data_IF_085055522077
#
_entry.id   IF_085055522077
#
_cell.length_a   1.000
_cell.length_b   1.000
_cell.length_c   1.000
_cell.angle_alpha   90.00
_cell.angle_beta   90.00
_cell.angle_gamma   90.00
#
_symmetry.space_group_name_H-M   'P 1'
#
loop_
_entity.id
_entity.type
_entity.pdbx_description
1 polymer ?
#
# COMPACT_ATOMS: atom_id res chain seq x y z
N UNK A 1 15.45 -0.79 -7.81
CA UNK A 1 16.54 0.54 -7.37
C UNK A 1 15.27 1.11 -5.90
N UNK A 2 15.79 1.57 -5.21
CA UNK A 2 14.56 2.40 -4.03
C UNK A 2 14.98 3.72 -4.45
N UNK A 3 15.19 4.25 -5.67
CA UNK A 3 15.27 5.78 -6.09
C UNK A 3 13.76 6.50 -5.76
N UNK A 4 12.95 5.65 -6.37
CA UNK A 4 11.87 6.56 -6.70
C UNK A 4 11.05 6.28 -5.18
N UNK A 5 10.72 5.46 -4.36
CA UNK A 5 10.66 5.41 -3.16
C UNK A 5 11.41 6.37 -2.02
N UNK A 6 12.39 6.42 -2.46
CA UNK A 6 13.19 7.63 -1.46
C UNK A 6 12.84 9.20 -2.07
N UNK A 7 12.63 9.91 -3.81
CA UNK A 7 11.93 10.82 -4.40
C UNK A 7 10.10 10.93 -3.39
N UNK A 8 9.89 9.98 -3.45
CA UNK A 8 8.07 9.90 -2.78
C UNK A 8 8.49 10.28 -1.15
N UNK A 9 9.34 9.58 -0.73
CA UNK A 9 9.41 9.86 0.72
C UNK A 9 9.81 11.10 1.26
N UNK A 10 10.53 11.75 0.12
CA UNK A 10 11.31 13.08 0.29
C UNK A 10 10.25 14.35 -0.41
N UNK A 11 9.45 13.97 -0.60
CA UNK A 11 8.05 15.10 -0.75
C UNK A 11 7.18 14.64 0.49
N UNK A 12 7.35 13.50 0.64
CA UNK A 12 6.12 13.68 2.11
C UNK A 12 6.45 14.32 3.05
N UNK A 13 7.73 14.39 3.47
CA UNK A 13 8.83 14.85 4.45
C UNK A 13 8.56 16.53 3.71
N UNK A 14 8.84 17.09 2.64
CA UNK A 14 8.66 18.25 2.19
C UNK A 14 7.20 18.79 2.35
N UNK A 15 6.37 18.43 2.61
CA UNK A 15 5.04 18.17 2.27
C UNK A 15 4.61 18.63 4.18
N UNK A 16 4.98 17.56 4.93
CA UNK A 16 5.28 18.03 6.16
C UNK A 16 5.84 19.15 6.75
N UNK A 17 6.84 19.53 6.10
CA UNK A 17 7.82 20.86 6.59
C UNK A 17 6.64 22.23 6.47
N UNK A 18 6.21 21.95 4.76
CA UNK A 18 5.53 23.21 4.33
C UNK A 18 4.05 23.09 5.11
N UNK A 19 3.82 22.44 5.64
CA UNK A 19 2.06 22.44 5.83
C UNK A 19 2.82 23.24 7.35
N UNK A 20 3.93 22.85 8.02
CA UNK A 20 4.08 23.44 9.25
C UNK A 20 3.97 24.61 9.50
N UNK A 21 4.79 25.01 8.43
CA UNK A 21 5.35 26.31 8.29
C UNK A 21 3.90 27.36 8.29
N UNK A 22 3.28 26.62 7.00
CA UNK A 22 2.10 27.41 7.42
C UNK A 22 0.86 27.35 8.03
N UNK A 23 0.94 26.27 8.83
CA UNK A 23 0.23 26.68 10.27
C UNK A 23 0.88 27.73 11.11
N UNK A 24 2.01 28.35 11.15
CA UNK A 24 2.73 29.33 11.98
C UNK A 24 2.34 30.26 10.73
N UNK A 25 1.93 30.88 10.47
CA UNK A 25 2.09 32.52 9.65
C UNK A 25 1.21 32.66 9.81
N UNK A 26 1.22 34.36 10.29
CA UNK A 26 0.11 35.38 10.36
C UNK A 26 -1.27 34.97 9.12
N UNK A 27 -2.26 35.60 9.37
CA UNK A 27 -3.55 35.06 8.00
C UNK A 27 -2.99 35.89 6.95
N UNK A 28 -2.64 37.01 6.72
CA UNK A 28 -2.54 37.85 5.48
C UNK A 28 -1.33 36.78 4.69
N UNK A 29 -0.32 36.02 5.24
CA UNK A 29 0.48 35.56 4.25
C UNK A 29 0.17 34.22 3.71
N UNK A 30 -1.32 33.37 4.52
CA UNK A 30 -1.08 32.48 4.40
C UNK A 30 -1.84 32.13 3.00
N UNK A 31 -2.99 33.04 2.30
CA UNK A 31 -3.05 32.65 0.68
C UNK A 31 -2.14 32.24 -0.14
N UNK A 32 -0.75 33.84 0.09
CA UNK A 32 0.15 33.68 -0.96
C UNK A 32 1.23 32.41 -0.70
N UNK A 33 1.34 32.13 0.57
CA UNK A 33 1.98 30.71 0.72
C UNK A 33 1.14 29.48 0.21
N UNK A 34 -0.12 29.55 0.33
CA UNK A 34 -0.55 28.37 -0.14
C UNK A 34 -0.26 28.04 -1.78
N UNK A 35 -0.71 29.27 -2.03
CA UNK A 35 -0.95 29.09 -3.70
C UNK A 35 0.50 28.70 -4.40
N UNK A 36 1.67 29.28 -4.25
CA UNK A 36 3.25 30.16 -4.33
C UNK A 36 3.81 28.58 -4.27
N UNK A 37 3.66 27.67 -2.39
CA UNK A 37 4.65 26.81 -2.13
C UNK A 37 3.65 25.38 -1.37
N UNK A 38 2.64 25.86 -0.50
CA UNK A 38 2.07 24.60 -0.24
C UNK A 38 1.48 23.74 -1.28
N UNK A 39 0.35 24.36 -1.56
CA UNK A 39 0.20 23.51 -3.30
C UNK A 39 0.91 22.90 -3.97
N UNK A 40 2.12 23.29 -4.81
CA UNK A 40 2.78 23.01 -5.49
C UNK A 40 3.58 21.91 -4.57
N UNK A 41 3.61 21.54 -3.26
CA UNK A 41 4.18 20.98 -2.50
C UNK A 41 3.08 19.73 -2.48
N UNK A 42 2.11 20.13 -2.14
CA UNK A 42 1.03 18.61 -1.94
C UNK A 42 0.81 17.88 -3.07
N UNK A 43 0.48 18.95 -4.15
CA UNK A 43 0.47 18.09 -5.32
C UNK A 43 1.53 17.00 -6.07
N UNK A 44 2.17 17.70 -5.96
CA UNK A 44 3.57 16.65 -6.25
C UNK A 44 4.06 15.48 -5.74
N UNK A 45 3.68 15.93 -3.70
CA UNK A 45 3.88 14.45 -2.99
C UNK A 45 2.61 13.88 -2.77
N UNK A 46 1.56 14.33 -3.45
CA UNK A 46 0.60 13.13 -4.08
C UNK A 46 0.78 12.61 -5.16
N UNK A 47 1.21 12.99 -6.46
CA UNK A 47 1.08 12.63 -7.33
C UNK A 47 2.45 11.36 -7.17
N UNK A 48 3.74 11.44 -6.94
CA UNK A 48 4.72 10.58 -6.06
C UNK A 48 4.29 9.73 -6.15
N UNK A 49 3.76 9.69 -4.70
CA UNK A 49 2.89 8.75 -4.05
C UNK A 49 2.09 8.06 -4.59
N UNK A 50 1.18 8.11 -5.56
CA UNK A 50 0.18 7.69 -6.71
C UNK A 50 0.84 6.46 -7.38
N UNK A 51 1.68 7.43 -7.76
CA UNK A 51 2.83 6.46 -9.22
C UNK A 51 2.94 5.92 -8.47
N UNK A 52 4.13 5.68 -7.06
CA UNK A 52 4.51 5.04 -6.50
C UNK A 52 3.79 3.49 -6.16
N UNK A 53 2.84 3.91 -5.47
CA UNK A 53 1.79 3.10 -5.25
C UNK A 53 0.91 2.06 -6.03
N UNK A 54 1.07 2.72 -7.12
CA UNK A 54 0.32 2.38 -8.56
C UNK A 54 1.50 1.17 -8.87
N UNK A 55 3.12 1.46 -9.10
CA UNK A 55 4.15 0.30 -9.64
C UNK A 55 4.63 -0.89 -8.51
N UNK A 56 4.15 -0.27 -7.04
CA UNK A 56 3.73 -1.37 -5.88
C UNK A 56 2.70 -2.46 -6.53
N UNK A 57 1.89 -2.02 -6.55
CA UNK A 57 0.38 -2.71 -6.55
C UNK A 57 0.52 -3.57 -7.89
N UNK A 58 0.79 -3.02 -8.77
CA UNK A 58 1.61 -3.85 -10.02
C UNK A 58 2.49 -4.91 -9.42
N UNK A 59 3.23 -4.38 -8.99
CA UNK A 59 4.09 -5.43 -8.67
C UNK A 59 3.96 -6.92 -7.87
N UNK A 60 3.27 -6.22 -6.52
CA UNK A 60 2.73 -7.54 -6.29
C UNK A 60 1.93 -7.99 -6.46
N UNK A 61 0.92 -7.40 -7.17
CA UNK A 61 -0.42 -8.00 -7.99
C UNK A 61 0.26 -9.45 -8.89
N UNK A 62 1.29 -9.21 -9.73
CA UNK A 62 1.82 -9.77 -10.62
C UNK A 62 2.90 -11.18 -9.62
N UNK A 63 3.04 -10.85 -8.66
CA UNK A 63 3.70 -11.94 -7.60
C UNK A 63 2.80 -12.54 -6.97
N UNK A 64 1.19 -12.57 -6.88
CA UNK A 64 0.28 -12.63 -5.77
C UNK A 64 0.44 -12.32 -4.71
N UNK A 65 0.77 -11.44 -4.46
CA UNK A 65 1.07 -11.09 -2.89
C UNK A 65 -0.42 -9.87 -2.80
N UNK A 66 -1.38 -10.47 -1.27
CA UNK A 66 -2.16 -9.73 -1.38
C UNK A 66 -2.36 -8.26 -0.91
N UNK A 67 -1.28 -7.65 -0.40
CA UNK A 67 -0.67 -6.25 -0.71
C UNK A 67 -0.98 -5.47 -1.31
N UNK A 68 -1.46 -6.18 -2.79
CA UNK A 68 -1.35 -5.72 -4.23
C UNK A 68 -2.61 -4.76 -3.73
N UNK A 69 -3.75 -5.27 -2.72
CA UNK A 69 -5.16 -4.78 -2.39
C UNK A 69 -4.79 -3.03 -1.95
N UNK A 70 -3.62 -3.44 -0.91
CA UNK A 70 -3.80 -1.83 -0.06
C UNK A 70 -3.17 -0.92 -0.97
N UNK A 71 -2.05 -1.43 -1.94
CA UNK A 71 -1.78 -0.25 -2.60
C UNK A 71 -2.46 -0.06 -3.62
N UNK A 72 -3.55 -0.31 -4.48
CA UNK A 72 -5.05 -0.23 -5.05
C UNK A 72 -5.19 0.69 -4.37
N UNK A 73 -5.88 0.62 -2.86
CA UNK A 73 -6.39 1.33 -2.17
C UNK A 73 -5.93 2.95 -1.84
N UNK A 74 -4.45 2.55 -1.86
CA UNK A 74 -3.40 4.08 -1.78
C UNK A 74 -3.57 5.12 -3.03
N UNK A 75 -3.46 4.48 -4.20
CA UNK A 75 -3.82 4.57 -5.35
C UNK A 75 -5.37 5.45 -5.59
N UNK A 76 -5.98 4.95 -5.11
CA UNK A 76 -7.26 5.77 -5.25
C UNK A 76 -7.77 6.82 -4.41
N UNK A 77 -6.71 6.65 -2.88
CA UNK A 77 -6.76 7.89 -2.34
C UNK A 77 -6.16 8.78 -2.45
N UNK A 78 -5.25 8.37 -2.96
CA UNK A 78 -4.32 9.87 -3.67
C UNK A 78 -5.10 10.50 -4.83
N UNK A 79 -5.95 9.65 -5.63
CA UNK A 79 -6.57 10.07 -6.69
C UNK A 79 -7.65 11.15 -6.42
N UNK A 80 -8.14 10.75 -5.30
CA UNK A 80 -9.07 11.37 -4.43
C UNK A 80 -8.89 12.79 -3.96
N UNK A 81 -7.68 12.64 -3.67
CA UNK A 81 -6.88 13.88 -2.88
C UNK A 81 -6.48 15.15 -3.65
N UNK A 82 -6.31 14.56 -4.72
CA UNK A 82 -5.49 15.10 -6.19
C UNK A 82 -6.83 16.39 -6.24
N UNK A 83 -7.62 15.65 -6.98
CA UNK A 83 -9.32 16.28 -6.97
C UNK A 83 -9.56 17.28 -5.98
N UNK A 84 -9.60 16.84 -4.75
CA UNK A 84 -9.80 17.97 -3.24
C UNK A 84 -9.15 19.06 -3.30
N UNK A 85 -7.31 18.86 -3.45
CA UNK A 85 -6.32 19.95 -3.61
C UNK A 85 -6.79 20.76 -4.58
N UNK A 86 -6.95 20.49 -6.11
CA UNK A 86 -7.52 21.01 -7.02
C UNK A 86 -8.87 21.75 -6.97
N UNK A 87 -9.95 21.27 -6.63
CA UNK A 87 -11.33 21.81 -5.56
C UNK A 87 -11.18 22.88 -4.46
N UNK A 88 -10.09 22.81 -4.02
CA UNK A 88 -9.80 23.58 -2.56
C UNK A 88 -8.74 25.09 -3.40
N UNK A 89 -8.03 24.25 -4.39
CA UNK A 89 -7.12 25.78 -5.37
C UNK A 89 -8.24 26.44 -5.97
N UNK A 90 -9.21 26.20 -6.99
CA UNK A 90 -9.98 26.55 -7.50
C UNK A 90 -11.14 27.20 -6.86
N UNK A 91 -11.71 26.69 -5.89
CA UNK A 91 -13.02 27.22 -5.41
C UNK A 91 -13.09 27.69 -3.94
N UNK A 92 -12.26 27.37 -2.76
CA UNK A 92 -11.95 27.76 -1.48
C UNK A 92 -10.80 29.24 -1.43
N UNK A 93 -9.27 28.33 -2.01
CA UNK A 93 -8.39 29.45 -1.38
C UNK A 93 -8.52 30.72 -1.95
N UNK A 94 -8.71 31.71 -1.37
CA UNK A 94 -8.48 33.17 -1.30
C UNK A 94 -9.86 33.34 -1.71
N UNK A 95 -11.41 32.74 -1.28
CA UNK A 95 -12.47 33.14 -1.28
C UNK A 95 -12.63 32.91 -3.13
N UNK A 96 -12.50 32.00 -3.40
CA UNK A 96 -12.86 31.05 -5.28
C UNK A 96 -11.94 32.60 -6.26
N UNK A 97 -11.30 33.19 -5.56
CA UNK A 97 -10.71 34.22 -6.81
C UNK A 97 -9.62 33.17 -7.89
N UNK A 98 -9.46 32.38 -7.47
CA UNK A 98 -8.58 31.40 -8.32
C UNK A 98 -9.37 30.71 -9.16
N UNK A 99 -10.84 30.54 -9.17
CA UNK A 99 -11.67 29.47 -10.10
C UNK A 99 -11.19 29.44 -11.44
N UNK A 100 -10.87 28.41 -11.95
CA UNK A 100 -10.59 27.60 -13.01
C UNK A 100 -9.10 27.97 -13.69
N UNK A 101 -7.69 28.36 -12.29
CA UNK A 101 -6.42 28.02 -12.55
C UNK A 101 -6.10 26.68 -12.59
N UNK A 102 -6.84 25.42 -12.27
CA UNK A 102 -6.60 24.12 -11.63
C UNK A 102 -7.40 23.63 -12.14
N UNK A 103 -7.26 23.55 -13.82
CA UNK A 103 -8.49 22.31 -14.51
C UNK A 103 -8.12 21.66 -15.65
N UNK A 104 -6.75 21.71 -15.82
CA UNK A 104 -5.89 21.40 -16.38
C UNK A 104 -6.01 19.61 -16.39
N UNK A 105 -6.42 18.57 -17.53
CA UNK A 105 -5.85 17.58 -16.84
C UNK A 105 -4.62 17.02 -16.68
N UNK A 106 -4.21 15.86 -15.95
CA UNK A 106 -3.03 15.76 -15.14
C UNK A 106 -2.60 14.36 -15.13
N UNK A 107 -3.94 13.87 -14.66
CA UNK A 107 -3.58 12.20 -14.54
C UNK A 107 -4.29 11.48 -15.57
N UNK A 108 -3.12 10.56 -16.11
CA UNK A 108 -4.00 9.49 -17.09
C UNK A 108 -3.53 10.15 -18.65
N UNK A 109 -2.86 11.73 -18.77
CA UNK A 109 -2.81 12.41 -19.69
C UNK A 109 -1.43 11.78 -20.67
N UNK A 110 -1.88 11.83 -21.79
CA UNK A 110 -0.77 11.21 -22.55
C UNK A 110 -0.50 11.81 -23.53
N UNK A 111 -0.95 12.74 -24.65
CA UNK A 111 -0.53 13.88 -25.38
C UNK A 111 -1.70 14.70 -25.54
N UNK A 112 -1.07 15.90 -26.14
CA UNK A 112 -1.96 17.28 -26.32
C UNK A 112 -3.33 16.91 -27.15
N UNK A 113 -3.35 15.96 -27.71
CA UNK A 113 -4.72 15.82 -28.47
C UNK A 113 -5.87 15.16 -27.77
N UNK A 114 -5.47 14.50 -26.37
CA UNK A 114 -6.04 13.73 -25.39
C UNK A 114 -7.58 14.66 -24.92
N UNK A 115 -8.44 13.82 -25.69
CA UNK A 115 -10.04 14.17 -25.57
C UNK A 115 -10.80 13.72 -24.46
N UNK A 116 -10.30 13.18 -23.60
CA UNK A 116 -10.99 12.54 -22.53
C UNK A 116 -11.99 13.46 -21.39
N UNK A 117 -12.45 13.65 -21.01
CA UNK A 117 -13.28 14.56 -20.09
C UNK A 117 -12.62 15.20 -18.81
N UNK A 118 -12.17 14.07 -18.13
CA UNK A 118 -11.26 14.41 -17.13
C UNK A 118 -10.21 13.59 -16.74
N UNK A 119 -9.41 13.98 -15.83
CA UNK A 119 -8.17 12.52 -15.02
C UNK A 119 -8.47 11.27 -15.20
N UNK A 120 -7.96 10.30 -15.24
CA UNK A 120 -8.15 8.66 -15.18
C UNK A 120 -7.94 8.48 -14.02
N UNK A 121 -8.33 7.34 -13.18
CA UNK A 121 -7.70 6.53 -12.08
C UNK A 121 -6.86 5.72 -12.94
N UNK A 122 -5.68 5.95 -12.48
CA UNK A 122 -4.19 4.78 -12.78
C UNK A 122 -4.82 3.33 -12.59
N UNK A 123 -4.44 2.49 -13.96
CA UNK A 123 -5.13 1.87 -13.77
C UNK A 123 -4.26 0.64 -12.49
N UNK A 124 -5.20 0.14 -12.17
CA UNK A 124 -5.02 -0.89 -10.66
C UNK A 124 -5.75 -2.20 -10.87
N UNK A 125 -5.10 -3.26 -10.11
CA UNK A 125 -5.19 -4.74 -10.09
C UNK A 125 -5.46 -5.12 -8.45
N UNK A 126 -6.12 -6.04 -8.48
CA UNK A 126 -6.33 -6.34 -7.11
C UNK A 126 -6.88 -7.88 -7.16
N UNK A 127 -6.08 -8.66 -6.08
CA UNK A 127 -6.40 -9.94 -5.88
C UNK A 127 -8.19 -10.27 -5.18
N UNK A 128 -8.32 -11.16 -5.72
CA UNK A 128 -9.18 -11.47 -4.82
C UNK A 128 -9.00 -11.50 -3.47
N UNK A 129 -10.17 -11.38 -2.31
CA UNK A 129 -10.15 -11.26 -1.07
C UNK A 129 -10.26 -12.71 -1.00
N UNK A 130 -8.97 -13.34 -0.11
CA UNK A 130 -8.53 -13.77 0.75
C UNK A 130 -10.00 -14.33 1.15
N UNK A 131 -10.83 -14.93 0.81
CA UNK A 131 -11.69 -15.72 1.73
C UNK A 131 -11.75 -15.86 2.68
N UNK A 132 -12.10 -14.31 3.43
CA UNK A 132 -11.98 -15.04 5.38
C UNK A 132 -13.27 -15.58 5.22
N UNK A 133 -12.51 -17.16 4.90
CA UNK A 133 -13.46 -18.16 5.66
C UNK A 133 -14.14 -18.07 7.30
N UNK A 134 -15.12 -17.98 7.93
CA UNK A 134 -15.01 -17.42 9.36
C UNK A 134 -14.32 -17.81 10.31
N UNK A 135 -13.05 -18.17 10.00
CA UNK A 135 -11.91 -18.78 10.61
C UNK A 135 -10.43 -18.23 10.15
N UNK A 136 -10.16 -17.32 9.05
CA UNK A 136 -8.80 -16.69 8.64
C UNK A 136 -8.41 -16.84 7.09
N UNK A 137 -7.44 -16.52 6.74
CA UNK A 137 -6.87 -16.54 5.53
C UNK A 137 -6.65 -18.01 5.25
N UNK A 138 -7.31 -17.63 3.42
CA UNK A 138 -7.03 -19.02 2.64
C UNK A 138 -6.36 -18.35 1.32
N UNK A 139 -4.96 -19.28 1.53
CA UNK A 139 -3.78 -18.98 0.21
C UNK A 139 -4.34 -19.72 -0.77
N UNK A 140 -4.03 -18.84 -1.83
CA UNK A 140 -4.24 -19.33 -3.67
C UNK A 140 -2.91 -19.12 -4.49
N UNK A 141 -2.70 -19.58 -5.36
CA UNK A 141 -1.89 -18.98 -6.49
C UNK A 141 -1.97 -19.75 -7.52
N UNK A 142 -1.64 -19.29 -8.69
CA UNK A 142 -2.18 -20.13 -10.27
C UNK A 142 -0.19 -19.94 -10.93
N UNK A 143 0.35 -19.51 -10.70
CA UNK A 143 1.93 -19.32 -11.33
C UNK A 143 2.50 -20.95 -10.72
N UNK A 144 2.03 -21.90 -10.11
CA UNK A 144 2.47 -23.09 -10.02
C UNK A 144 3.20 -23.04 -8.40
N UNK A 145 3.04 -21.90 -7.79
CA UNK A 145 3.39 -22.08 -6.64
C UNK A 145 2.08 -20.84 -5.37
N UNK A 146 2.06 -21.52 -4.19
CA UNK A 146 1.37 -20.85 -3.41
C UNK A 146 2.73 -19.60 -2.30
N UNK A 147 2.62 -18.84 -2.12
CA UNK A 147 3.45 -17.66 -1.23
C UNK A 147 1.91 -17.49 -0.24
N UNK A 148 2.89 -17.71 1.43
CA UNK A 148 2.15 -18.08 2.34
C UNK A 148 2.85 -17.20 3.08
N UNK A 149 2.46 -15.57 4.10
CA UNK A 149 3.08 -15.05 4.88
C UNK A 149 2.75 -15.62 6.35
N UNK A 150 4.05 -15.57 6.97
CA UNK A 150 4.05 -16.46 8.43
C UNK A 150 2.63 -15.54 9.44
N UNK A 151 2.11 -14.31 8.93
CA UNK A 151 1.47 -13.63 10.20
C UNK A 151 0.11 -14.06 9.91
N UNK A 152 -0.16 -14.87 8.68
CA UNK A 152 -1.69 -15.04 8.12
C UNK A 152 -1.93 -16.27 8.94
N UNK A 153 -2.01 -16.83 9.92
CA UNK A 153 -1.97 -18.49 10.12
C UNK A 153 -3.76 -18.10 10.07
N UNK A 154 -4.04 -19.56 9.84
CA UNK A 154 -5.84 -19.97 10.20
C UNK A 154 -5.71 -20.15 11.51
N UNK A 155 -4.99 -20.78 12.09
CA UNK A 155 -5.40 -21.41 13.38
C UNK A 155 -3.83 -21.72 13.92
N UNK A 156 -3.82 -20.93 15.23
CA UNK A 156 -2.38 -21.26 16.27
C UNK A 156 -3.26 -21.81 17.45
N UNK A 157 -2.22 -23.18 18.01
CA UNK A 157 -2.00 -23.70 18.90
C UNK A 157 -0.97 -23.29 20.03
N UNK A 158 -0.51 -23.21 21.28
CA UNK A 158 0.50 -23.10 21.86
C UNK A 158 0.62 -23.60 23.22
N UNK A 159 1.91 -24.47 23.24
CA UNK A 159 1.79 -25.41 24.41
C UNK A 159 1.75 -24.47 25.70
N UNK A 160 1.94 -24.91 26.98
CA UNK A 160 1.54 -24.39 28.39
C UNK A 160 2.76 -23.28 28.61
N UNK A 161 2.34 -22.20 28.74
CA UNK A 161 3.05 -20.91 29.29
C UNK A 161 4.13 -20.04 27.67
N UNK A 162 4.05 -20.55 26.84
CA UNK A 162 4.51 -20.26 25.40
C UNK A 162 2.87 -19.61 24.57
N UNK A 163 3.29 -18.33 23.80
CA UNK A 163 2.45 -18.23 22.61
C UNK A 163 3.47 -17.74 21.30
N UNK A 164 2.39 -17.87 20.29
CA UNK A 164 2.93 -17.60 18.97
C UNK A 164 2.58 -15.58 19.29
N UNK A 165 3.84 -15.17 18.41
CA UNK A 165 3.90 -13.84 18.64
C UNK A 165 4.41 -13.50 17.09
N UNK A 166 3.64 -12.35 16.25
CA UNK A 166 4.13 -11.87 15.34
C UNK A 166 5.02 -10.45 15.67
N UNK A 167 5.75 -10.60 14.79
CA UNK A 167 6.93 -9.79 14.94
C UNK A 167 7.36 -8.52 13.55
N UNK A 168 6.83 -6.79 13.71
CA UNK A 168 6.68 -6.44 12.78
C UNK A 168 8.00 -6.47 11.96
N UNK A 169 7.76 -6.53 10.44
CA UNK A 169 8.86 -6.47 9.43
C UNK A 169 10.03 -7.07 9.96
N UNK A 170 10.01 -8.19 10.58
CA UNK A 170 11.18 -9.24 10.77
C UNK A 170 10.80 -10.62 9.45
N UNK A 171 9.60 -10.53 8.82
CA UNK A 171 9.50 -11.53 8.15
C UNK A 171 10.68 -10.93 6.38
N UNK A 172 10.40 -11.98 5.58
CA UNK A 172 11.02 -11.43 4.63
C UNK A 172 10.50 -10.51 3.59
N UNK A 173 9.38 -10.31 3.61
CA UNK A 173 8.09 -9.38 3.24
C UNK A 173 7.00 -9.19 3.88
N UNK A 174 6.34 -9.43 4.87
CA UNK A 174 6.21 -8.98 5.90
C UNK A 174 6.85 -8.83 7.52
N UNK A 175 6.01 -9.88 8.28
CA UNK A 175 6.33 -9.89 9.86
C UNK A 175 6.85 -11.27 9.79
N UNK A 176 7.22 -11.43 10.76
CA UNK A 176 8.02 -12.61 11.31
C UNK A 176 6.73 -13.08 12.18
N UNK A 177 7.30 -14.92 12.93
CA UNK A 177 6.40 -15.12 13.76
C UNK A 177 7.23 -16.37 14.73
N UNK A 178 7.10 -16.09 15.80
CA UNK A 178 7.83 -16.81 16.92
C UNK A 178 7.26 -16.97 18.08
N UNK A 179 7.33 -18.33 18.44
CA UNK A 179 7.09 -18.25 20.14
C UNK A 179 7.97 -17.74 21.36
N UNK A 180 7.28 -16.94 21.82
CA UNK A 180 7.53 -16.60 23.36
C UNK A 180 6.94 -17.06 24.15
N UNK A 181 7.80 -16.79 25.92
CA UNK A 181 9.54 -17.21 25.98
C UNK A 181 9.96 -18.06 24.91
N UNK A 182 10.97 -17.39 24.62
CA UNK A 182 12.00 -18.69 24.08
C UNK A 182 12.45 -19.94 25.17
N UNK A 183 12.30 -19.26 26.27
CA UNK A 183 13.51 -20.39 27.30
C UNK A 183 12.44 -21.29 27.99
N UNK A 184 10.66 -21.17 27.03
CA UNK A 184 10.47 -22.61 27.06
C UNK A 184 10.19 -23.30 26.32
N UNK A 185 9.69 -24.98 26.77
CA UNK A 185 9.57 -26.08 25.75
C UNK A 185 8.58 -25.44 24.55
N UNK A 186 8.83 -25.89 23.38
CA UNK A 186 7.71 -25.23 22.55
C UNK A 186 6.90 -26.74 21.65
N UNK A 187 7.24 -28.04 22.52
CA UNK A 187 6.60 -29.05 22.01
C UNK A 187 4.99 -28.52 21.82
N UNK A 188 4.62 -29.40 20.89
CA UNK A 188 2.77 -29.35 20.83
C UNK A 188 2.53 -28.04 20.30
N UNK A 189 3.25 -27.18 20.08
CA UNK A 189 2.65 -25.73 19.65
C UNK A 189 2.80 -25.65 17.71
N UNK A 190 2.03 -25.30 17.31
CA UNK A 190 1.26 -25.45 15.72
C UNK A 190 0.95 -23.61 15.32
N UNK A 191 1.32 -23.81 13.74
CA UNK A 191 0.64 -22.71 13.41
C UNK A 191 -0.16 -23.46 12.00
N UNK A 192 -1.12 -23.10 11.57
CA UNK A 192 -2.08 -24.13 10.42
C UNK A 192 -1.91 -23.20 9.64
N UNK A 193 -2.16 -23.24 8.28
CA UNK A 193 -2.64 -22.38 7.52
C UNK A 193 -3.17 -23.47 6.13
N UNK A 194 -4.69 -22.38 5.57
CA UNK A 194 -5.24 -22.94 4.24
C UNK A 194 -4.88 -22.25 3.46
N UNK A 195 -4.75 -23.70 2.14
CA UNK A 195 -4.27 -23.11 0.85
C UNK A 195 -5.98 -23.43 -0.31
N UNK A 196 -5.92 -23.04 -1.10
CA UNK A 196 -6.40 -23.78 -2.22
C UNK A 196 -5.58 -23.69 -3.69
N UNK A 197 -5.51 -25.35 -3.63
CA UNK A 197 -5.12 -25.95 -4.51
C UNK A 197 -5.74 -25.70 -5.87
N UNK A 198 -4.73 -25.30 -7.19
CA UNK A 198 -5.49 -25.49 -8.08
C UNK A 198 -5.96 -27.00 -9.07
N UNK A 199 -6.62 -26.95 -9.46
CA UNK A 199 -7.02 -28.31 -10.12
C UNK A 199 -5.59 -29.07 -10.98
N UNK A 200 -5.19 -28.12 -11.57
CA UNK A 200 -3.34 -29.12 -11.90
C UNK A 200 -2.84 -29.46 -10.64
N UNK A 201 -2.73 -29.05 -9.74
CA UNK A 201 -1.39 -29.40 -8.59
C UNK A 201 -2.35 -30.98 -8.06
N UNK A 202 -3.51 -31.08 -8.06
CA UNK A 202 -4.31 -32.23 -7.73
C UNK A 202 -3.44 -33.96 -9.33
N UNK A 203 -2.68 -33.24 -10.20
CA UNK A 203 -2.26 -34.24 -11.20
C UNK A 203 -0.19 -34.41 -10.90
N UNK A 204 -0.30 -33.86 -9.36
CA UNK A 204 1.33 -33.62 -8.91
C UNK A 204 1.67 -34.68 -8.21
N UNK A 205 2.85 -35.45 -8.54
CA UNK A 205 3.29 -35.98 -7.61
C UNK A 205 3.81 -36.18 -6.59
N UNK A 206 4.27 -34.80 -6.22
CA UNK A 206 5.04 -34.29 -5.06
C UNK A 206 4.81 -32.45 -5.11
N UNK A 207 4.95 -32.16 -3.72
CA UNK A 207 4.80 -30.82 -3.51
C UNK A 207 6.52 -30.53 -2.96
N UNK A 208 6.89 -29.60 -3.41
CA UNK A 208 7.88 -29.15 -1.93
C UNK A 208 7.47 -27.92 -1.22
N UNK A 209 7.94 -27.87 -0.09
CA UNK A 209 7.68 -26.75 0.87
C UNK A 209 8.56 -26.20 1.56
N UNK A 210 8.54 -24.69 1.10
CA UNK A 210 9.95 -23.97 1.22
C UNK A 210 9.94 -23.35 2.25
N UNK A 211 10.79 -23.16 3.83
CA UNK A 211 9.96 -22.70 5.20
C UNK A 211 11.42 -21.76 5.10
N UNK A 212 10.89 -20.20 4.85
CA UNK A 212 11.99 -19.48 5.55
C UNK A 212 11.91 -19.05 6.77
N UNK A 213 13.17 -19.48 7.55
CA UNK A 213 13.78 -18.89 8.65
C UNK A 213 14.57 -18.39 8.75
N UNK A 214 14.45 -17.61 9.73
CA UNK A 214 15.40 -16.43 10.60
C UNK A 214 16.21 -17.06 11.73
N UNK A 215 17.66 -16.99 10.85
CA UNK A 215 19.19 -17.50 12.55
C UNK A 215 18.76 -16.32 13.65
N UNK A 216 18.59 -16.68 15.04
CA UNK A 216 18.48 -15.40 15.93
C UNK A 216 20.23 -15.61 16.07
#
# INVERSE_FOLDING_TARGET
TGEWKQVADDYVRLEAEALRQYLSLAPEYKDAYKQLLLFPVQAMSNLYEMYYAQAMNHKLYTAGIPEANYWANKVESCFKRDKALSDDYNNVMSQGKWKGMMTQKHIGYTSWNDDFPADRLPEIFRLPEAVKDAGGYVFSGDDGYISMEAEHFFEKKSSEGVDWKIIPNMGRTLSGVTLMPYTKPVEGSTLSYKMMLPEEAKKLKEVHVIVVVKST
#
